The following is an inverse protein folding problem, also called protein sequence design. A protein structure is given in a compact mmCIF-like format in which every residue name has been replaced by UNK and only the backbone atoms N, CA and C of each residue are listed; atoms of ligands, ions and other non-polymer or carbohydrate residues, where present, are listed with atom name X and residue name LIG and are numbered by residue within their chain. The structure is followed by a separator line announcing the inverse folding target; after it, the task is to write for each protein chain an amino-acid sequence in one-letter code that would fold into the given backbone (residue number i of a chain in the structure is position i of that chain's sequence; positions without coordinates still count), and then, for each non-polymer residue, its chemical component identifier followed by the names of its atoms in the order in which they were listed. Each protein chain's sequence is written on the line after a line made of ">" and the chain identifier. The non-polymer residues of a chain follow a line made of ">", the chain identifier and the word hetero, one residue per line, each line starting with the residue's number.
data_IF_503571054543
#
_entry.id   IF_503571054543
#
_cell.length_a   1.000
_cell.length_b   1.000
_cell.length_c   1.000
_cell.angle_alpha   90.00
_cell.angle_beta   90.00
_cell.angle_gamma   90.00
#
_symmetry.space_group_name_H-M   'P 1'
#
loop_
_entity.id
_entity.type
_entity.pdbx_description
1 polymer ?
#
# COMPACT_ATOMS: atom_id res chain seq x y z
N UNK A 1 -1.20 1.40 -5.33
CA UNK A 1 -1.97 0.80 -4.59
C UNK A 1 -2.92 1.16 -5.51
N UNK A 2 -3.42 2.30 -5.27
CA UNK A 2 -5.15 2.78 -6.10
C UNK A 2 -5.08 2.72 -7.57
N UNK A 3 -3.73 2.87 -8.56
CA UNK A 3 -3.53 1.82 -9.43
C UNK A 3 -3.83 0.93 -9.81
N UNK A 4 -3.15 0.17 -8.85
CA UNK A 4 -3.64 -1.39 -8.87
C UNK A 4 -5.04 -1.70 -8.73
N UNK A 5 -5.71 -1.15 -8.25
CA UNK A 5 -6.80 -1.42 -7.59
C UNK A 5 -7.82 -0.52 -8.82
N UNK A 6 -7.63 0.01 -9.35
CA UNK A 6 -8.33 0.65 -10.90
C UNK A 6 -7.85 -0.07 -11.72
N UNK A 7 -6.98 -0.79 -12.24
CA UNK A 7 -6.25 -1.46 -13.07
C UNK A 7 -7.23 -3.08 -13.44
N UNK A 8 -7.35 -3.29 -12.20
CA UNK A 8 -7.74 -4.71 -11.67
C UNK A 8 -9.25 -5.27 -11.06
N UNK A 9 -9.53 -6.15 -12.16
CA UNK A 9 -11.14 -6.67 -11.83
C UNK A 9 -10.90 -7.74 -10.72
N UNK A 10 -9.95 -7.97 -9.95
CA UNK A 10 -9.76 -8.61 -9.17
C UNK A 10 -9.53 -8.06 -7.29
N UNK A 11 -9.08 -6.49 -7.67
CA UNK A 11 -9.07 -6.12 -6.08
C UNK A 11 -10.21 -6.20 -5.80
N UNK A 12 -10.61 -6.20 -4.59
CA UNK A 12 -11.32 -6.25 -3.32
C UNK A 12 -11.44 -5.17 -2.36
N UNK A 13 -13.03 -4.64 -1.91
CA UNK A 13 -12.61 -3.86 -1.30
C UNK A 13 -12.14 -3.63 0.19
N UNK A 14 -11.90 -4.75 1.05
CA UNK A 14 -11.68 -5.56 1.94
C UNK A 14 -9.62 -5.54 1.70
N UNK A 15 -9.14 -5.82 0.68
CA UNK A 15 -7.35 -5.94 0.15
C UNK A 15 -7.54 -4.48 -0.31
N UNK A 16 -8.45 -3.45 -0.51
CA UNK A 16 -7.82 -1.99 -0.64
C UNK A 16 -8.16 -1.03 0.66
N UNK A 17 -8.93 -1.60 1.32
CA UNK A 17 -8.76 -0.84 2.77
C UNK A 17 -7.84 -1.12 3.58
N UNK A 18 -7.23 -2.68 3.58
CA UNK A 18 -6.16 -3.59 4.43
C UNK A 18 -4.98 -2.57 3.32
N UNK A 19 -4.81 -2.57 2.44
CA UNK A 19 -3.70 -1.61 1.91
C UNK A 19 -3.39 -0.50 2.01
N UNK A 20 -4.44 0.12 2.45
CA UNK A 20 -4.33 1.55 3.09
C UNK A 20 -3.70 1.76 4.88
N UNK A 21 -4.93 0.81 5.60
CA UNK A 21 -4.11 0.63 6.44
C UNK A 21 -2.74 0.18 7.55
N UNK A 22 -2.08 -0.42 6.14
CA UNK A 22 -1.02 -1.45 6.37
C UNK A 22 0.33 -0.50 5.84
N UNK A 23 -0.30 0.14 4.70
CA UNK A 23 0.98 1.24 4.15
C UNK A 23 0.70 2.55 5.24
N UNK A 24 0.00 3.14 6.09
CA UNK A 24 -0.18 4.38 6.54
C UNK A 24 0.82 3.58 8.44
N UNK A 25 0.29 2.06 8.35
CA UNK A 25 0.98 1.91 9.85
C UNK A 25 2.67 1.66 9.30
N UNK A 26 2.96 0.48 7.98
CA UNK A 26 4.77 0.99 8.13
C UNK A 26 5.21 2.54 8.02
N UNK A 27 4.71 3.10 7.31
CA UNK A 27 4.98 4.71 7.54
C UNK A 27 5.42 5.02 9.24
N UNK A 28 3.99 5.39 9.20
CA UNK A 28 4.34 5.78 11.05
C UNK A 28 5.37 5.08 11.83
N UNK A 29 5.26 3.61 11.80
CA UNK A 29 6.09 2.63 12.02
C UNK A 29 7.61 3.26 12.40
N UNK A 30 8.05 3.18 11.17
CA UNK A 30 9.32 3.50 10.03
C UNK A 30 9.87 5.02 10.88
N UNK A 31 8.85 5.62 10.72
CA UNK A 31 9.19 7.31 11.19
C UNK A 31 9.36 7.23 12.76
N UNK A 32 8.66 6.28 13.38
CA UNK A 32 8.70 6.43 15.08
C UNK A 32 9.94 5.88 15.03
N UNK A 33 10.57 4.41 14.59
CA UNK A 33 11.47 3.80 15.10
C UNK A 33 12.90 4.99 14.37
N UNK A 34 12.48 5.22 13.47
CA UNK A 34 13.92 6.49 13.28
C UNK A 34 13.95 7.59 14.46
N UNK A 35 13.07 7.79 14.92
CA UNK A 35 13.52 8.58 16.43
C UNK A 35 13.85 8.47 17.63
N UNK A 36 13.49 6.62 17.67
CA UNK A 36 13.88 6.08 18.91
C UNK A 36 15.02 5.22 18.52
N UNK A 37 15.52 4.86 17.53
CA UNK A 37 17.06 4.22 16.91
C UNK A 37 17.96 5.43 16.03
N UNK A 38 18.30 6.76 16.04
CA UNK A 38 18.66 7.32 15.05
C UNK A 38 20.06 6.49 15.07
N UNK A 39 20.84 5.88 15.74
CA UNK A 39 22.23 5.86 15.39
C UNK A 39 22.22 4.35 14.41
N UNK A 40 21.19 4.05 14.08
CA UNK A 40 20.80 2.64 13.23
C UNK A 40 20.25 2.59 11.83
N UNK A 41 18.58 4.01 12.20
CA UNK A 41 17.95 4.43 11.08
C UNK A 41 18.20 5.90 10.60
N UNK A 42 18.91 6.18 10.97
CA UNK A 42 19.30 7.35 10.74
C UNK A 42 20.66 7.77 9.58
N UNK A 43 20.17 8.29 8.80
CA UNK A 43 21.30 8.60 7.35
C UNK A 43 22.83 9.74 8.29
N UNK A 44 24.35 8.75 8.58
CA UNK A 44 25.25 9.88 9.00
C UNK A 44 25.23 11.17 8.77
N UNK A 45 24.83 11.94 9.54
CA UNK A 45 25.29 13.59 9.37
C UNK A 45 24.00 14.35 8.71
N UNK A 46 22.53 13.50 8.64
CA UNK A 46 21.38 14.40 8.49
C UNK A 46 20.35 13.69 9.57
N UNK A 47 20.28 15.10 10.67
CA UNK A 47 19.15 14.59 11.69
C UNK A 47 17.80 14.52 11.43
N UNK A 48 17.58 15.50 9.96
CA UNK A 48 16.21 14.87 9.79
C UNK A 48 15.78 14.03 8.38
N UNK A 49 17.39 13.21 8.23
CA UNK A 49 16.94 12.17 6.79
C UNK A 49 16.24 11.36 6.87
N UNK A 50 15.41 10.49 5.90
CA UNK A 50 14.54 9.99 6.31
C UNK A 50 15.16 8.52 6.66
N UNK A 51 14.39 7.34 7.38
CA UNK A 51 14.94 6.38 7.66
C UNK A 51 15.66 5.18 6.99
N UNK A 52 16.42 4.73 6.87
CA UNK A 52 17.69 4.69 5.94
C UNK A 52 18.00 5.21 5.25
N UNK A 53 17.97 6.12 5.23
CA UNK A 53 18.77 7.36 3.65
C UNK A 53 17.51 6.97 2.93
N UNK A 54 16.77 6.39 2.95
CA UNK A 54 14.98 5.94 1.69
C UNK A 54 14.07 6.83 2.17
N UNK A 55 13.60 7.27 1.32
CA UNK A 55 12.23 8.16 1.33
C UNK A 55 11.40 6.76 1.90
N UNK A 56 10.25 7.09 2.76
CA UNK A 56 9.54 6.72 3.92
C UNK A 56 8.48 5.87 2.70
N UNK A 57 8.15 5.90 1.39
CA UNK A 57 7.18 6.13 0.40
C UNK A 57 7.53 4.74 0.22
N UNK A 58 8.79 4.73 -0.56
CA UNK A 58 9.06 3.24 -1.04
C UNK A 58 8.69 1.96 -0.12
N UNK A 59 9.31 2.02 0.94
CA UNK A 59 8.63 0.69 2.08
C UNK A 59 7.36 0.84 1.86
N UNK A 60 6.78 1.81 2.11
CA UNK A 60 5.23 2.14 2.48
C UNK A 60 4.63 1.30 0.98
N UNK A 61 4.75 1.77 0.32
CA UNK A 61 4.30 1.26 -1.15
C UNK A 61 4.43 -0.52 -1.03
N UNK A 62 5.87 -0.79 -0.99
CA UNK A 62 5.86 -2.40 -1.28
C UNK A 62 5.07 -2.83 -0.44
N UNK A 63 4.60 -2.61 1.21
CA UNK A 63 3.89 -3.58 1.58
C UNK A 63 2.42 -3.08 1.54
N UNK A 64 2.22 -1.77 1.43
CA UNK A 64 0.50 -1.34 0.87
C UNK A 64 0.00 -2.44 -0.20
N UNK A 65 1.48 -2.19 -1.91
CA UNK A 65 0.72 -3.46 -3.07
C UNK A 65 0.68 -4.79 -2.59
N UNK A 66 1.59 -5.29 -1.63
CA UNK A 66 1.83 -6.44 -1.49
C UNK A 66 0.40 -7.03 -0.49
N UNK A 67 -0.26 -6.26 0.42
CA UNK A 67 -1.37 -6.35 1.32
C UNK A 67 -2.34 -6.87 0.16
N UNK A 68 -2.42 -5.74 -0.61
CA UNK A 68 -3.67 -5.66 -1.71
C UNK A 68 -3.56 -6.92 -2.64
N UNK A 69 -2.22 -7.21 -3.05
CA UNK A 69 -2.71 -8.21 -3.85
C UNK A 69 -2.60 -9.38 -3.26
N UNK A 70 -2.19 -9.81 -1.97
CA UNK A 70 -2.16 -11.27 -0.81
C UNK A 70 -3.57 -11.05 -0.67
N UNK A 71 -4.10 -10.10 -0.04
CA UNK A 71 -5.26 -9.98 0.62
C UNK A 71 -6.38 -10.14 -0.83
N UNK A 72 -6.50 -9.59 -1.74
CA UNK A 72 -7.14 -9.83 -2.84
C UNK A 72 -7.37 -11.11 -3.09
N UNK A 73 -6.69 -12.03 -3.05
CA UNK A 73 -6.24 -13.56 -3.31
C UNK A 73 -7.20 -14.29 -2.58
N UNK A 74 -7.35 -14.15 -1.23
CA UNK A 74 -7.87 -14.60 0.06
C UNK A 74 -9.17 -13.86 0.15
N UNK A 75 -9.74 -13.06 -0.64
CA UNK A 75 -11.28 -12.46 -0.13
C UNK A 75 -11.75 -12.86 -1.49
N UNK A 76 -13.16 -12.85 -1.52
CA UNK A 76 -14.37 -13.38 -2.48
C UNK A 76 -13.89 -12.33 -3.54
N UNK A 77 -13.84 -12.60 -4.86
CA UNK A 77 -14.00 -11.64 -6.17
C UNK A 77 -15.16 -10.59 -6.21
N UNK A 78 -14.80 -9.09 -6.41
CA UNK A 78 -16.17 -8.40 -6.67
C UNK A 78 -17.40 -8.96 -7.27
N UNK A 79 -18.32 -8.81 -6.97
CA UNK A 79 -19.87 -8.89 -8.05
C UNK A 79 -19.47 -8.51 -9.19
N UNK A 80 -20.48 -9.11 -10.05
CA UNK A 80 -20.96 -8.19 -11.63
C UNK A 80 -21.54 -7.00 -11.73
N UNK A 81 -22.45 -6.61 -10.92
CA UNK A 81 -22.77 -5.35 -10.67
C UNK A 81 -21.68 -4.42 -10.29
N UNK A 82 -20.79 -5.26 -9.12
CA UNK A 82 -19.66 -3.81 -8.79
C UNK A 82 -19.13 -3.54 -10.40
N UNK A 83 -18.40 -4.60 -11.08
CA UNK A 83 -17.54 -4.41 -11.89
C UNK A 83 -18.36 -4.10 -12.99
N UNK A 84 -19.69 -3.85 -13.83
CA UNK A 84 -19.71 -3.69 -14.78
C UNK A 84 -20.21 -2.11 -14.45
N UNK A 85 -19.75 -1.29 -13.39
CA UNK A 85 -19.93 0.19 -12.85
C UNK A 85 -18.96 0.54 -12.97
N UNK A 86 -17.47 0.38 -13.25
CA UNK A 86 -16.26 0.66 -13.36
C UNK A 86 -15.70 0.17 -14.48
N UNK A 87 -15.86 -1.19 -14.96
CA UNK A 87 -15.67 -1.72 -16.42
C UNK A 87 -16.89 -2.04 -17.16
N UNK A 88 -17.57 -1.48 -18.09
CA UNK A 88 -18.48 -1.50 -18.64
C UNK A 88 -18.02 -2.45 -19.74
N UNK A 89 -19.49 -2.86 -20.31
CA UNK A 89 -18.82 -4.10 -21.33
C UNK A 89 -18.63 -3.07 -22.93
N UNK A 90 -17.90 -3.35 -23.79
CA UNK A 90 -17.96 -2.86 -24.61
C UNK A 90 -19.37 -2.59 -25.48
N UNK A 91 -20.11 -1.74 -26.32
CA UNK A 91 -21.34 -2.25 -27.14
C UNK A 91 -20.97 -2.86 -28.16
N UNK A 92 -21.05 -4.04 -28.54
CA UNK A 92 -20.97 -5.07 -29.71
C UNK A 92 -21.42 -3.82 -30.82
#
# INVERSE_FOLDING_TARGET
>A
ALIAALASKRVTRVAGLVSIISGTVITVFLKLAGYIWPSIMRPVGDPNGDPFGIPLIYPAIIVSVLSLVVISLFTKPPSREVLTRFFPEKPE
#
